data_IF_068691768393
#
_entry.id   IF_068691768393
#
_cell.length_a   1.000
_cell.length_b   1.000
_cell.length_c   1.000
_cell.angle_alpha   90.00
_cell.angle_beta   90.00
_cell.angle_gamma   90.00
#
_symmetry.space_group_name_H-M   'P 1'
#
loop_
_entity.id
_entity.type
_entity.pdbx_description
1 polymer ?
#
# COMPACT_ATOMS: atom_id res chain seq x y z
N UNK A 1 3.76 8.52 14.25
CA UNK A 1 4.62 7.45 13.49
C UNK A 1 5.34 8.59 12.91
N UNK A 2 6.74 8.10 12.97
CA UNK A 2 7.37 8.63 11.99
C UNK A 2 8.50 7.83 11.13
N UNK A 3 8.25 7.48 9.91
CA UNK A 3 9.10 6.85 8.56
C UNK A 3 10.90 7.80 8.79
N UNK A 4 11.51 7.04 8.62
CA UNK A 4 12.92 7.55 8.38
C UNK A 4 13.15 7.15 6.71
N UNK A 5 13.51 8.16 5.57
CA UNK A 5 13.80 7.45 4.23
C UNK A 5 15.37 6.82 4.26
N UNK A 6 15.95 6.28 2.97
CA UNK A 6 17.73 5.51 2.87
C UNK A 6 18.79 6.42 3.49
N UNK A 7 18.08 7.64 3.76
CA UNK A 7 19.55 8.80 4.16
C UNK A 7 19.08 9.05 5.74
N UNK A 8 18.00 8.24 6.05
CA UNK A 8 17.91 8.57 7.40
C UNK A 8 16.87 10.14 8.09
N UNK A 9 16.41 10.60 6.84
CA UNK A 9 15.66 11.82 7.19
C UNK A 9 14.30 11.49 7.43
N UNK A 10 13.80 12.03 8.48
CA UNK A 10 12.36 11.56 9.19
C UNK A 10 11.58 12.49 8.24
N UNK A 11 10.21 11.49 7.91
CA UNK A 11 9.29 11.78 6.65
C UNK A 11 8.02 11.54 7.84
N UNK A 12 6.71 12.23 7.72
CA UNK A 12 5.68 12.64 8.33
C UNK A 12 4.50 12.28 7.54
N UNK A 13 4.10 10.57 7.47
CA UNK A 13 2.90 10.84 6.51
C UNK A 13 1.38 10.91 7.42
N UNK A 14 0.59 11.60 6.73
CA UNK A 14 -0.20 11.97 7.32
C UNK A 14 -1.60 11.41 7.01
N UNK A 15 -1.66 11.13 5.55
CA UNK A 15 -2.63 10.12 5.42
C UNK A 15 -3.21 9.09 5.96
N UNK A 16 -3.87 9.09 6.63
CA UNK A 16 -4.69 8.09 7.38
C UNK A 16 -6.21 7.88 7.17
N UNK A 17 -6.51 6.57 7.37
CA UNK A 17 -7.78 5.59 7.06
C UNK A 17 -8.24 4.76 7.97
N UNK A 18 -9.02 5.02 8.26
CA UNK A 18 -9.81 4.20 9.68
C UNK A 18 -10.63 2.91 8.82
N UNK A 19 -9.94 1.97 9.23
CA UNK A 19 -10.91 0.57 8.36
C UNK A 19 -12.08 0.59 9.50
N UNK A 20 -12.06 0.63 10.37
CA UNK A 20 -12.97 0.19 11.79
C UNK A 20 -12.58 0.73 13.18
N UNK A 21 -13.23 0.42 14.44
CA UNK A 21 -12.91 0.57 15.82
C UNK A 21 -11.75 0.31 16.54
N UNK A 22 -10.82 -0.54 15.77
CA UNK A 22 -9.40 -1.20 16.29
C UNK A 22 -8.14 -1.10 15.22
N UNK A 23 -8.70 -0.76 13.84
CA UNK A 23 -8.07 -1.06 12.61
C UNK A 23 -7.36 0.62 11.88
N UNK A 24 -6.29 0.81 11.74
CA UNK A 24 -6.21 1.92 11.28
C UNK A 24 -5.23 1.92 10.50
N UNK A 25 -5.38 2.40 8.72
CA UNK A 25 -4.58 2.31 8.16
C UNK A 25 -3.68 3.64 7.96
N UNK A 26 -2.48 3.84 7.82
CA UNK A 26 -1.58 4.77 7.64
C UNK A 26 -0.66 4.53 6.17
N UNK A 27 -0.84 5.91 5.68
CA UNK A 27 0.01 5.88 4.10
C UNK A 27 0.61 6.97 3.84
N UNK A 28 1.15 6.92 2.83
CA UNK A 28 2.10 8.25 2.58
C UNK A 28 1.99 8.19 1.10
N UNK A 29 1.80 9.13 0.19
CA UNK A 29 1.59 9.60 -0.81
C UNK A 29 3.56 10.03 -1.60
N UNK A 30 3.91 9.01 -1.68
CA UNK A 30 5.65 9.24 -2.42
C UNK A 30 6.30 8.63 -2.68
N UNK A 31 6.98 8.61 -3.60
CA UNK A 31 8.33 7.32 -3.90
C UNK A 31 9.23 7.40 -2.76
N UNK A 32 8.80 7.21 -1.57
CA UNK A 32 9.76 6.82 -0.53
C UNK A 32 10.15 5.66 -0.11
N UNK A 33 11.49 5.20 -0.03
CA UNK A 33 12.26 4.03 -0.06
C UNK A 33 12.36 4.35 1.43
N UNK A 34 11.73 3.50 2.39
CA UNK A 34 11.83 3.33 4.20
C UNK A 34 12.68 1.83 4.29
N UNK A 35 13.78 2.71 5.38
CA UNK A 35 14.54 1.68 5.81
C UNK A 35 13.87 1.45 7.42
N UNK A 36 13.20 2.53 8.25
CA UNK A 36 12.92 2.57 9.36
C UNK A 36 11.69 3.00 9.87
N UNK A 37 10.33 2.27 10.59
CA UNK A 37 9.59 2.78 10.84
C UNK A 37 9.86 2.55 12.52
N UNK A 38 9.14 4.02 13.08
CA UNK A 38 9.84 4.27 14.44
C UNK A 38 7.87 4.24 14.98
N UNK A 39 6.94 3.74 15.64
CA UNK A 39 6.69 3.87 16.57
C UNK A 39 6.37 4.55 18.24
N UNK A 40 5.60 5.73 18.28
CA UNK A 40 6.04 6.24 19.73
C UNK A 40 4.93 6.65 20.33
N UNK A 41 4.83 6.30 21.26
CA UNK A 41 3.18 7.02 22.47
C UNK A 41 3.03 6.07 23.28
N UNK A 42 2.08 5.78 24.60
CA UNK A 42 2.18 5.03 25.62
C UNK A 42 1.29 4.20 24.98
N UNK A 43 0.42 4.13 23.69
CA UNK A 43 -0.66 3.32 23.42
C UNK A 43 0.29 1.94 22.47
N UNK A 44 1.39 2.00 21.80
CA UNK A 44 2.26 1.55 20.94
C UNK A 44 2.25 -0.20 21.67
N UNK A 45 2.56 -0.27 23.30
CA UNK A 45 2.34 -1.70 23.56
C UNK A 45 1.03 -2.07 23.88
N UNK A 46 -0.23 -1.78 23.34
CA UNK A 46 -1.28 -2.64 23.04
C UNK A 46 -1.46 -2.80 21.49
N UNK A 47 -1.11 -2.41 21.17
CA UNK A 47 -0.96 -3.03 19.33
C UNK A 47 -1.36 -4.86 19.51
N UNK A 48 -2.12 -5.01 18.94
CA UNK A 48 -2.34 -6.71 18.79
C UNK A 48 -1.41 -6.85 17.67
N UNK A 49 -1.35 -5.85 16.55
CA UNK A 49 -0.85 -6.64 15.35
C UNK A 49 -0.18 -5.18 14.49
N UNK A 50 0.71 -5.23 13.65
CA UNK A 50 1.15 -4.04 13.08
C UNK A 50 1.85 -4.91 11.23
N UNK A 51 1.04 -4.42 10.68
CA UNK A 51 1.25 -4.89 9.06
C UNK A 51 2.13 -3.74 8.22
N UNK A 52 2.84 -3.64 7.85
CA UNK A 52 4.01 -2.87 7.16
C UNK A 52 4.02 -3.36 5.83
N UNK A 53 3.50 -2.64 4.82
CA UNK A 53 3.63 -2.45 3.26
C UNK A 53 4.65 -1.91 2.35
N UNK A 54 5.16 -2.19 1.42
CA UNK A 54 5.92 -1.31 0.59
C UNK A 54 4.86 -0.14 -0.46
N UNK A 55 3.42 -0.42 -0.19
CA UNK A 55 2.46 0.13 -0.90
C UNK A 55 1.67 -0.71 -1.59
N UNK A 56 0.73 -0.05 -1.36
CA UNK A 56 -0.76 -0.76 -2.41
C UNK A 56 -0.63 -0.63 -3.93
N UNK A 57 -1.01 -1.53 -4.35
CA UNK A 57 -1.08 -1.70 -6.08
C UNK A 57 -1.71 -0.54 -5.79
N UNK A 58 -2.27 0.59 -6.63
CA UNK A 58 -3.26 1.39 -7.21
C UNK A 58 -3.80 0.85 -8.07
N UNK A 59 -3.69 0.28 -9.07
CA UNK A 59 -4.19 -0.48 -10.19
C UNK A 59 -5.11 -1.41 -10.05
N UNK A 60 -4.96 -1.89 -8.23
CA UNK A 60 -6.01 -3.34 -8.44
C UNK A 60 -7.18 -3.09 -8.08
N UNK A 61 -7.84 -3.97 -9.45
CA UNK A 61 -9.05 -3.94 -9.19
C UNK A 61 -10.01 -2.47 -10.13
N UNK A 62 -9.01 -1.63 -10.60
CA UNK A 62 -9.14 -0.52 -11.07
C UNK A 62 -10.23 -0.82 -12.68
N UNK A 63 -10.75 0.46 -13.34
CA UNK A 63 -10.95 -0.36 -14.17
C UNK A 63 -9.78 0.19 -15.87
N UNK A 64 -9.57 -0.83 -16.48
CA UNK A 64 -8.66 -1.23 -17.58
C UNK A 64 -9.78 -1.13 -18.75
N UNK A 65 -9.25 -0.66 -20.02
CA UNK A 65 -9.04 -0.24 -21.20
C UNK A 65 -8.11 -0.61 -22.16
N UNK A 66 -8.63 -0.98 -23.13
CA UNK A 66 -7.44 -1.99 -24.35
C UNK A 66 -8.63 -1.51 -25.73
N UNK A 67 -7.28 -1.00 -27.11
CA UNK A 67 -7.69 -0.90 -27.90
C UNK A 67 -8.47 -1.95 -28.82
N UNK A 68 -8.27 -3.35 -28.58
CA UNK A 68 -8.38 -4.64 -29.05
C UNK A 68 -8.39 -5.94 -28.09
N UNK A 69 -9.55 -6.85 -28.12
CA UNK A 69 -9.29 -8.23 -27.40
C UNK A 69 -8.96 -9.03 -28.18
N UNK A 70 -8.12 -9.81 -27.32
CA UNK A 70 -7.56 -11.75 -27.78
C UNK A 70 -8.50 -12.31 -26.58
N UNK A 71 -9.31 -13.49 -27.60
CA UNK A 71 -10.28 -13.84 -26.70
C UNK A 71 -9.14 -14.32 -25.47
N UNK A 72 -10.20 -14.48 -24.16
CA UNK A 72 -9.50 -15.27 -22.80
C UNK A 72 -8.19 -13.64 -22.90
N UNK A 73 -8.32 -12.38 -23.00
CA UNK A 73 -7.24 -11.63 -22.57
C UNK A 73 -8.03 -10.27 -22.67
N UNK A 74 -9.25 -10.06 -21.75
CA UNK A 74 -9.91 -8.92 -21.64
C UNK A 74 -8.99 -8.04 -20.67
N UNK A 75 -9.13 -6.94 -20.80
CA UNK A 75 -8.56 -5.81 -20.10
C UNK A 75 -8.17 -5.73 -18.26
N UNK A 76 -9.09 -6.21 -17.63
CA UNK A 76 -9.02 -6.32 -16.40
C UNK A 76 -8.70 -7.25 -15.84
N UNK A 77 -8.07 -8.24 -16.51
CA UNK A 77 -6.59 -8.83 -16.10
C UNK A 77 -5.34 -8.56 -15.62
N UNK A 78 -5.26 -7.38 -16.36
CA UNK A 78 -4.55 -6.38 -16.03
C UNK A 78 -4.16 -5.84 -14.47
N UNK A 79 -5.06 -6.03 -14.15
CA UNK A 79 -5.45 -5.17 -12.74
C UNK A 79 -6.35 -6.30 -12.12
N UNK A 80 -6.42 -7.90 -12.27
CA UNK A 80 -6.82 -8.21 -10.76
C UNK A 80 -6.29 -9.05 -10.28
N UNK A 81 -4.87 -9.08 -10.00
CA UNK A 81 -4.13 -9.51 -9.16
C UNK A 81 -3.68 -10.44 -9.44
N UNK A 82 -3.89 -11.26 -10.57
CA UNK A 82 -3.32 -12.48 -11.09
C UNK A 82 -2.33 -12.53 -11.32
N UNK A 83 -1.00 -13.13 -11.31
CA UNK A 83 0.30 -12.55 -12.26
C UNK A 83 0.83 -14.25 -12.95
N UNK A 84 -0.44 -14.71 -12.68
CA UNK A 84 -0.47 -16.27 -13.72
C UNK A 84 -1.08 -16.28 -14.89
N UNK A 85 -1.19 -15.25 -15.62
CA UNK A 85 -2.03 -14.79 -16.88
C UNK A 85 -1.09 -14.66 -18.18
N UNK A 86 0.30 -14.61 -17.64
CA UNK A 86 1.46 -14.88 -18.53
C UNK A 86 1.73 -16.12 -19.61
N UNK A 87 1.71 -16.20 -20.89
CA UNK A 87 1.58 -17.06 -21.82
C UNK A 87 3.00 -17.68 -21.86
#
# INVERSE_FOLDING_TARGET
MVLHDIKGSPFTCNNTYLIDERTMDLFCDGQISTQQLTLKGKDVGFLCSLSISGGRNVALKQTAMQSSTLNSYPADKAVDGNRNTDL
#
